data_IF_206848008046
#
_entry.id   IF_206848008046
#
_cell.length_a   1.000
_cell.length_b   1.000
_cell.length_c   1.000
_cell.angle_alpha   90.00
_cell.angle_beta   90.00
_cell.angle_gamma   90.00
#
_symmetry.space_group_name_H-M   'P 1'
#
loop_
_entity.id
_entity.type
_entity.pdbx_description
1 polymer ?
#
# COMPACT_ATOMS: atom_id res chain seq x y z
N UNK A 1 4.74 -5.64 11.66
CA UNK A 1 3.48 -5.83 11.08
C UNK A 1 3.06 -7.23 12.47
N UNK A 2 1.49 -6.60 13.04
CA UNK A 2 1.10 -7.23 14.10
C UNK A 2 1.93 -8.25 14.67
N UNK A 3 3.04 -8.58 15.04
CA UNK A 3 3.89 -9.27 15.61
C UNK A 3 3.79 -10.87 14.26
N UNK A 4 3.40 -10.54 13.56
CA UNK A 4 3.24 -12.01 12.83
C UNK A 4 4.03 -12.41 11.65
N UNK A 5 4.67 -13.49 11.24
CA UNK A 5 5.48 -13.54 10.05
C UNK A 5 4.34 -13.01 8.82
N UNK A 6 5.47 -12.59 7.89
CA UNK A 6 5.12 -12.48 6.20
C UNK A 6 3.73 -13.30 6.06
N UNK A 7 3.94 -14.73 5.72
CA UNK A 7 3.01 -15.53 5.56
C UNK A 7 1.51 -15.15 6.12
N UNK A 8 2.26 -15.57 7.52
CA UNK A 8 0.69 -15.31 8.20
C UNK A 8 -0.07 -14.40 8.25
N UNK A 9 1.09 -13.19 7.91
CA UNK A 9 -0.27 -11.70 8.21
C UNK A 9 -0.87 -11.70 6.71
N UNK A 10 0.04 -11.86 5.54
CA UNK A 10 -0.60 -11.48 4.43
C UNK A 10 -1.55 -12.43 4.21
N UNK A 11 -1.57 -13.68 4.39
CA UNK A 11 -3.07 -14.09 4.38
C UNK A 11 -4.27 -13.98 5.11
N UNK A 12 -3.90 -13.76 6.33
CA UNK A 12 -5.06 -12.89 6.90
C UNK A 12 -5.06 -11.38 6.55
N UNK A 13 -4.65 -10.72 6.02
CA UNK A 13 -4.84 -9.56 5.37
C UNK A 13 -5.33 -9.27 4.27
N UNK A 14 -5.15 -10.30 3.40
CA UNK A 14 -5.80 -10.70 2.15
C UNK A 14 -7.08 -11.01 2.24
N UNK A 15 -7.63 -12.07 3.23
CA UNK A 15 -8.96 -12.55 3.97
C UNK A 15 -9.53 -11.15 3.91
N UNK A 16 -8.80 -10.28 5.23
CA UNK A 16 -10.13 -9.33 5.31
C UNK A 16 -10.33 -8.54 3.93
N UNK A 17 -9.33 -8.08 3.23
CA UNK A 17 -9.40 -7.39 2.21
C UNK A 17 -10.34 -8.03 1.40
N UNK A 18 -10.40 -9.31 1.34
CA UNK A 18 -11.72 -10.12 0.40
C UNK A 18 -13.01 -10.02 0.95
N UNK A 19 -13.06 -10.22 2.45
CA UNK A 19 -13.77 -10.25 2.94
C UNK A 19 -14.72 -8.39 3.04
N UNK A 20 -14.13 -7.80 2.87
CA UNK A 20 -14.46 -6.18 3.14
C UNK A 20 -14.90 -6.37 1.17
N UNK A 21 -14.34 -6.53 0.20
CA UNK A 21 -14.67 -6.74 -1.16
C UNK A 21 -14.59 -5.28 -1.42
N UNK A 22 -14.05 -5.09 -3.00
CA UNK A 22 -14.14 -4.08 -4.21
C UNK A 22 -14.93 -3.14 -3.91
N UNK A 23 -16.21 -3.37 -3.64
CA UNK A 23 -17.11 -2.72 -3.27
C UNK A 23 -16.99 -1.14 -2.64
N UNK A 24 -17.07 -2.19 -0.75
CA UNK A 24 -17.14 -1.61 -0.20
C UNK A 24 -15.58 -0.57 -0.08
N UNK A 25 -14.44 -1.25 -0.46
CA UNK A 25 -13.60 -0.01 -0.43
C UNK A 25 -13.49 0.95 -1.08
N UNK A 26 -13.83 0.70 -2.68
CA UNK A 26 -14.15 1.50 -3.43
C UNK A 26 -15.18 3.23 -3.00
N UNK A 27 -15.75 2.80 -2.42
CA UNK A 27 -16.96 3.80 -1.46
C UNK A 27 -15.86 4.31 -0.29
N UNK A 28 -15.54 3.70 0.34
CA UNK A 28 -14.71 4.17 1.65
C UNK A 28 -13.39 5.08 1.00
N UNK A 29 -12.77 4.60 -0.46
CA UNK A 29 -12.02 5.78 -1.08
C UNK A 29 -12.26 6.68 -1.68
N UNK A 30 -13.75 6.72 -2.24
CA UNK A 30 -14.86 7.74 -2.80
C UNK A 30 -15.02 9.01 -1.41
N UNK A 31 -15.24 8.30 -0.79
CA UNK A 31 -15.29 9.43 0.59
C UNK A 31 -14.31 9.79 1.42
N UNK A 32 -13.20 9.59 1.11
CA UNK A 32 -11.91 10.04 1.62
C UNK A 32 -11.58 11.26 0.01
N UNK A 33 -11.76 10.83 -0.92
CA UNK A 33 -11.92 11.33 -1.88
C UNK A 33 -12.09 12.79 -2.22
N UNK A 34 -13.65 12.69 -1.74
CA UNK A 34 -15.45 13.85 -1.83
C UNK A 34 -15.16 14.70 -1.34
N UNK A 35 -13.95 15.27 -0.31
CA UNK A 35 -14.06 16.45 -0.09
C UNK A 35 -12.87 17.35 -1.06
N UNK A 36 -11.96 16.34 -1.68
CA UNK A 36 -10.80 16.89 -1.94
C UNK A 36 -11.30 17.83 -3.82
N UNK A 37 -10.07 18.45 -4.32
CA UNK A 37 -10.28 19.17 -5.57
C UNK A 37 -10.18 17.86 -6.66
N UNK A 38 -10.96 17.87 -7.86
CA UNK A 38 -11.17 16.71 -9.15
C UNK A 38 -10.08 16.72 -9.15
N UNK A 39 -9.80 15.35 -9.45
CA UNK A 39 -8.34 14.66 -9.63
C UNK A 39 -7.10 15.07 -8.91
N UNK A 40 -7.36 15.34 -7.75
CA UNK A 40 -6.72 15.07 -6.79
C UNK A 40 -6.09 13.78 -6.21
N UNK A 41 -4.79 12.81 -6.58
CA UNK A 41 -5.28 11.50 -6.04
C UNK A 41 -4.90 11.17 -4.58
N UNK A 42 -5.33 9.89 -4.23
CA UNK A 42 -5.17 9.62 -2.62
C UNK A 42 -3.70 9.02 -2.78
N UNK A 43 -3.37 8.94 -1.76
CA UNK A 43 -1.65 8.21 -1.54
C UNK A 43 -2.11 7.62 -0.11
N UNK A 44 -1.98 6.06 -0.23
CA UNK A 44 -1.74 5.35 0.91
C UNK A 44 -0.41 5.22 1.24
N UNK A 45 0.09 6.20 2.55
CA UNK A 45 1.37 5.94 3.66
C UNK A 45 1.15 4.68 4.18
N UNK A 46 2.65 4.30 4.69
CA UNK A 46 3.26 3.22 5.75
C UNK A 46 4.45 4.12 6.63
N UNK A 47 4.62 3.67 7.68
CA UNK A 47 5.46 3.95 8.28
C UNK A 47 6.91 3.12 7.90
N UNK A 48 6.57 1.90 7.28
CA UNK A 48 7.70 0.78 7.06
C UNK A 48 9.12 1.54 6.50
N UNK A 49 10.57 1.31 6.03
CA UNK A 49 11.30 1.74 5.23
C UNK A 49 11.44 0.87 4.50
N UNK A 50 10.86 0.42 3.11
CA UNK A 50 10.86 -0.88 1.87
C UNK A 50 12.59 -0.41 1.33
N UNK A 51 13.01 0.89 1.50
CA UNK A 51 14.54 0.79 1.01
C UNK A 51 15.53 -0.10 1.54
N UNK A 52 15.43 -1.14 2.73
CA UNK A 52 15.72 -1.96 3.29
C UNK A 52 15.28 -3.47 3.08
N UNK A 53 16.74 -4.37 2.95
CA UNK A 53 16.36 -5.88 2.38
C UNK A 53 15.18 -6.52 3.67
N UNK A 54 14.78 -7.48 3.27
CA UNK A 54 13.81 -8.25 3.71
C UNK A 54 12.24 -7.21 4.66
N UNK A 55 12.64 -5.63 4.55
CA UNK A 55 11.22 -5.67 4.79
C UNK A 55 10.19 -5.59 3.90
N UNK A 56 9.05 -5.96 4.39
CA UNK A 56 8.04 -5.71 3.49
C UNK A 56 6.90 -4.50 4.17
N UNK A 57 5.71 -4.48 3.82
CA UNK A 57 4.64 -3.26 4.37
C UNK A 57 3.25 -4.03 3.73
N UNK A 58 1.99 -3.26 4.06
CA UNK A 58 0.76 -3.84 3.82
C UNK A 58 0.12 -3.08 2.56
N UNK A 59 1.24 -1.70 2.49
CA UNK A 59 0.64 -1.18 0.75
C UNK A 59 0.92 -1.62 -0.21
N UNK A 60 2.10 -3.12 -0.13
CA UNK A 60 3.01 -3.38 -1.23
C UNK A 60 1.45 -4.72 -1.55
N UNK A 61 1.42 -5.34 -0.11
CA UNK A 61 0.55 -6.13 -0.25
C UNK A 61 -0.97 -5.58 -1.01
N UNK A 62 -1.43 -4.89 -0.51
CA UNK A 62 -2.80 -3.85 -1.08
C UNK A 62 -2.58 -3.53 -2.51
N UNK A 63 -1.86 -3.16 -2.95
CA UNK A 63 -1.39 -2.77 -4.36
C UNK A 63 -1.47 -3.71 -5.36
N UNK A 64 -0.90 -5.01 -4.42
CA UNK A 64 -0.75 -6.28 -5.81
C UNK A 64 -2.49 -7.03 -5.37
N UNK A 65 -3.04 -7.13 -4.36
CA UNK A 65 -4.20 -7.80 -4.48
C UNK A 65 -5.38 -6.64 -5.62
N UNK A 66 -4.90 -5.36 -5.04
CA UNK A 66 -6.03 -4.35 -6.11
C UNK A 66 -5.87 -4.77 -7.13
N UNK A 67 -4.44 -4.67 -7.95
CA UNK A 67 -4.55 -4.43 -9.41
C UNK A 67 -4.67 -6.33 -9.35
N UNK A 68 -4.81 -7.24 -8.75
CA UNK A 68 -5.29 -8.72 -8.73
C UNK A 68 -6.87 -9.11 -8.97
N UNK A 69 -7.15 -8.00 -8.33
CA UNK A 69 -8.71 -8.13 -8.45
C UNK A 69 -9.53 -7.06 -9.22
N UNK A 70 -9.14 -5.67 -9.45
CA UNK A 70 -9.32 -4.95 -10.20
C UNK A 70 -9.38 -4.98 -11.31
N UNK A 71 -8.07 -5.02 -11.54
CA UNK A 71 -6.60 -4.27 -13.05
C UNK A 71 -6.46 -3.19 -13.21
N UNK A 72 -6.21 -2.64 -11.77
CA UNK A 72 -5.98 -0.96 -11.85
C UNK A 72 -4.63 -1.02 -10.85
N UNK A 73 -3.41 -0.51 -11.78
CA UNK A 73 -2.29 -0.08 -11.08
C UNK A 73 -2.07 0.76 -9.74
N UNK A 74 -1.12 0.26 -8.88
CA UNK A 74 -1.58 1.40 -7.37
C UNK A 74 0.33 1.60 -7.22
N UNK A 75 0.52 2.84 -8.42
CA UNK A 75 1.91 3.10 -8.23
C UNK A 75 2.59 2.97 -6.73
N UNK A 76 3.68 2.60 -6.25
CA UNK A 76 4.45 2.24 -5.18
C UNK A 76 5.50 3.51 -5.46
N UNK A 77 5.60 4.44 -4.37
CA UNK A 77 6.60 5.33 -4.13
C UNK A 77 7.62 5.02 -3.46
N UNK A 78 8.90 5.22 -3.64
CA UNK A 78 10.11 4.25 -2.44
C UNK A 78 9.78 3.28 -2.22
N UNK A 79 9.33 2.49 -2.92
CA UNK A 79 9.21 0.73 -2.41
C UNK A 79 10.53 -0.19 -3.60
N UNK A 80 11.09 0.49 -4.19
CA UNK A 80 12.16 0.14 -4.77
C UNK A 80 13.67 0.19 -3.91
N UNK A 81 13.79 -1.32 -3.52
CA UNK A 81 15.46 -1.27 -3.24
C UNK A 81 16.11 -0.36 -4.17
N UNK A 82 17.01 0.07 -3.17
CA UNK A 82 18.05 1.05 -4.11
C UNK A 82 19.21 0.16 -3.14
N UNK A 83 20.31 -0.34 -4.00
CA UNK A 83 21.49 -0.98 -3.24
C UNK A 83 22.42 0.29 -3.33
N UNK A 84 23.25 0.75 -2.40
CA UNK A 84 23.20 2.20 -2.05
C UNK A 84 23.61 2.94 -0.84
N UNK A 85 24.41 3.96 -1.04
CA UNK A 85 24.13 5.15 0.08
C UNK A 85 22.67 6.05 0.60
N UNK A 86 22.22 5.72 1.65
CA UNK A 86 21.26 6.26 2.16
C UNK A 86 20.80 7.73 1.11
N UNK A 87 20.06 7.65 0.40
CA UNK A 87 19.86 9.16 -0.16
C UNK A 87 19.66 10.57 0.78
N UNK A 88 20.22 11.27 0.73
CA UNK A 88 20.03 12.87 1.78
C UNK A 88 18.34 13.01 1.85
N UNK A 89 18.46 12.63 3.34
CA UNK A 89 17.30 13.34 4.04
C UNK A 89 16.13 14.69 3.42
N UNK A 90 17.30 15.28 2.66
CA UNK A 90 16.99 16.93 2.08
C UNK A 90 16.18 16.49 0.40
N UNK A 91 14.81 16.23 0.61
CA UNK A 91 13.56 16.01 -0.31
C UNK A 91 12.52 16.13 -0.06
N UNK A 92 12.16 16.58 1.01
CA UNK A 92 10.63 17.50 1.46
C UNK A 92 10.63 18.55 1.16
#
# INVERSE_FOLDING_TARGET
MLGKPFDVYKDLYLRHLAGAGVAAIRTELAGIAAPLEPGRPLVLLCFDRLDREGVWCHRTLFAAWWHEVTGQEVPEFGATYVDGPEPPLSLF
#
